data_IF_418455067745
#
_entry.id   IF_418455067745
#
_cell.length_a   1.000
_cell.length_b   1.000
_cell.length_c   1.000
_cell.angle_alpha   90.00
_cell.angle_beta   90.00
_cell.angle_gamma   90.00
#
_symmetry.space_group_name_H-M   'P 1'
#
loop_
_entity.id
_entity.type
_entity.pdbx_description
1 polymer ?
#
# COMPACT_ATOMS: atom_id res chain seq x y z
N UNK A 1 -5.98 16.51 7.33
CA UNK A 1 -6.94 15.32 6.45
C UNK A 1 -6.20 15.87 4.84
N UNK A 2 -5.37 15.00 4.50
CA UNK A 2 -5.01 15.20 2.80
C UNK A 2 -5.89 15.10 2.08
N UNK A 3 -5.84 16.40 1.47
CA UNK A 3 -6.81 16.86 0.70
C UNK A 3 -6.23 15.95 -1.17
N UNK A 4 -7.28 16.73 -1.93
CA UNK A 4 -7.22 15.98 -3.79
C UNK A 4 -5.16 16.13 -4.29
N UNK A 5 -4.59 17.08 -3.71
CA UNK A 5 -3.15 17.27 -4.41
C UNK A 5 -2.12 15.87 -3.45
N UNK A 6 -2.45 16.42 -2.16
CA UNK A 6 -1.53 15.47 -1.21
C UNK A 6 -1.63 13.75 -1.69
N UNK A 7 -3.32 13.43 -1.47
CA UNK A 7 -3.59 12.11 -2.44
C UNK A 7 -3.10 11.84 -3.82
N UNK A 8 -2.92 12.72 -5.09
CA UNK A 8 -2.01 12.70 -5.73
C UNK A 8 -0.72 12.49 -6.17
N UNK A 9 -0.27 13.62 -4.44
CA UNK A 9 1.21 13.25 -4.66
C UNK A 9 1.92 11.92 -3.62
N UNK A 10 0.75 11.31 -3.04
CA UNK A 10 1.16 10.43 -1.95
C UNK A 10 1.19 9.19 -3.22
N UNK A 11 -0.09 9.38 -3.92
CA UNK A 11 0.34 7.99 -4.90
C UNK A 11 1.32 7.88 -5.45
N UNK A 12 2.18 9.01 -6.04
CA UNK A 12 3.17 9.05 -6.69
C UNK A 12 4.39 8.48 -6.00
N UNK A 13 4.26 8.20 -4.68
CA UNK A 13 5.34 7.48 -3.70
C UNK A 13 5.59 6.04 -4.13
N UNK A 14 4.98 5.27 -4.23
CA UNK A 14 4.88 3.98 -4.50
C UNK A 14 5.29 3.45 -6.24
N UNK A 15 5.94 4.91 -6.77
CA UNK A 15 6.20 4.66 -8.02
C UNK A 15 7.86 4.14 -8.85
N UNK A 16 8.10 3.70 -7.81
CA UNK A 16 9.26 3.31 -7.18
C UNK A 16 9.51 1.81 -7.88
N UNK A 17 8.22 1.29 -7.27
CA UNK A 17 8.25 -0.36 -7.54
C UNK A 17 7.35 -0.73 -8.76
N UNK A 18 6.83 0.24 -9.42
CA UNK A 18 6.12 -0.13 -10.24
C UNK A 18 7.45 -0.89 -11.47
N UNK A 19 6.81 -2.02 -12.03
CA UNK A 19 6.82 -3.27 -13.01
C UNK A 19 6.97 -4.41 -12.15
N UNK A 20 7.18 -4.11 -11.18
CA UNK A 20 8.25 -5.33 -9.76
C UNK A 20 7.21 -6.05 -9.02
N UNK A 21 7.98 -7.15 -9.04
CA UNK A 21 6.61 -8.10 -8.55
C UNK A 21 6.60 -8.09 -6.86
N UNK A 22 5.51 -8.20 -6.28
CA UNK A 22 5.29 -8.42 -4.71
C UNK A 22 5.59 -10.06 -4.70
N UNK A 23 6.79 -9.92 -4.00
CA UNK A 23 7.95 -11.27 -3.17
C UNK A 23 7.01 -11.35 -1.57
N UNK A 24 6.69 -10.85 -0.70
CA UNK A 24 6.02 -10.54 0.46
C UNK A 24 5.30 -9.85 0.99
N UNK A 25 4.27 -10.06 2.06
CA UNK A 25 3.34 -9.19 2.19
C UNK A 25 2.95 -9.33 3.57
N UNK A 26 3.31 -7.46 4.33
CA UNK A 26 3.14 -7.53 5.53
C UNK A 26 1.86 -7.14 6.49
N UNK A 27 1.09 -7.36 7.12
CA UNK A 27 0.11 -6.85 7.46
C UNK A 27 -0.33 -6.75 8.99
N UNK A 28 -0.34 -5.34 9.84
CA UNK A 28 -1.61 -5.10 10.66
C UNK A 28 -2.74 -5.60 10.87
N UNK A 29 -2.49 -6.76 10.30
CA UNK A 29 -4.34 -7.61 10.02
C UNK A 29 -6.11 -7.14 11.22
N UNK A 30 -5.19 -6.95 12.43
CA UNK A 30 -6.39 -6.65 13.46
C UNK A 30 -6.72 -5.20 13.70
N UNK A 31 -5.76 -4.35 12.56
CA UNK A 31 -5.94 -2.55 12.61
C UNK A 31 -7.21 -2.32 11.87
N UNK A 32 -7.97 -1.49 12.48
CA UNK A 32 -9.10 -0.87 11.90
C UNK A 32 -9.04 -0.13 10.23
N UNK A 33 -7.88 0.14 9.68
CA UNK A 33 -7.30 0.29 8.23
C UNK A 33 -8.45 -1.28 7.82
N UNK A 34 -7.79 -1.95 7.96
CA UNK A 34 -8.44 -3.05 7.48
C UNK A 34 -10.04 -3.60 7.44
N UNK A 35 -10.87 -2.89 8.13
CA UNK A 35 -12.63 -2.95 8.19
C UNK A 35 -12.82 -2.99 6.88
N UNK A 36 -13.91 -4.47 6.81
CA UNK A 36 -14.35 -4.47 6.08
C UNK A 36 -13.51 -5.10 4.60
N UNK A 37 -11.92 -5.55 5.24
CA UNK A 37 -11.14 -6.02 3.88
C UNK A 37 -10.77 -7.42 4.87
N UNK A 38 -10.89 -8.27 3.56
CA UNK A 38 -10.45 -9.75 4.07
C UNK A 38 -9.07 -9.63 3.85
N UNK A 39 -8.02 -9.83 4.96
CA UNK A 39 -6.81 -9.81 4.89
C UNK A 39 -6.44 -10.79 4.31
N UNK A 40 -6.45 -12.25 4.72
CA UNK A 40 -6.25 -13.28 3.88
C UNK A 40 -6.36 -12.91 2.55
N UNK A 41 -7.14 -13.11 1.63
CA UNK A 41 -7.61 -12.39 0.17
C UNK A 41 -6.81 -11.28 -0.18
N UNK A 42 -5.75 -10.46 0.69
CA UNK A 42 -4.94 -9.54 -0.10
C UNK A 42 -3.80 -10.22 0.08
N UNK A 43 -3.22 -10.96 0.96
CA UNK A 43 -2.06 -11.98 0.22
C UNK A 43 -2.14 -13.01 -0.67
N UNK A 44 -3.24 -13.61 -1.14
CA UNK A 44 -3.12 -14.87 -1.98
C UNK A 44 -2.90 -13.59 -2.86
N UNK A 45 -3.77 -13.09 -3.26
CA UNK A 45 -3.92 -11.87 -4.54
C UNK A 45 -2.90 -11.05 -4.70
N UNK A 46 -1.91 -11.25 -3.75
CA UNK A 46 -0.88 -9.20 -4.01
C UNK A 46 0.46 -10.34 -4.39
N UNK A 47 0.35 -11.56 -3.56
CA UNK A 47 2.14 -12.60 -3.48
C UNK A 47 2.09 -12.44 -5.37
N UNK A 48 3.40 -12.68 -5.84
CA UNK A 48 3.37 -13.03 -7.06
C UNK A 48 3.09 -12.13 -8.23
N UNK A 49 2.23 -11.19 -8.14
CA UNK A 49 1.56 -9.99 -9.14
C UNK A 49 2.32 -8.73 -8.80
N UNK A 50 2.76 -8.21 -9.70
CA UNK A 50 3.01 -6.92 -10.05
C UNK A 50 2.64 -5.68 -10.26
N UNK A 51 3.36 -4.33 -9.40
CA UNK A 51 2.59 -3.26 -9.52
C UNK A 51 2.33 -3.06 -10.53
N UNK A 52 1.44 -2.30 -11.57
CA UNK A 52 1.17 -1.92 -12.75
C UNK A 52 1.40 -0.52 -13.19
N UNK A 53 0.43 -0.02 -11.78
CA UNK A 53 -0.32 1.59 -12.58
C UNK A 53 -0.55 2.15 -11.19
N UNK A 54 -1.02 3.32 -10.88
CA UNK A 54 -1.95 3.86 -9.79
C UNK A 54 -2.31 5.09 -9.99
N UNK A 55 -3.51 5.02 -9.70
CA UNK A 55 -4.79 6.23 -10.11
C UNK A 55 -4.85 7.05 -9.14
N UNK A 56 -5.77 7.95 -8.56
CA UNK A 56 -6.75 8.51 -7.98
C UNK A 56 -7.84 8.44 -8.10
N UNK A 57 -9.19 8.26 -7.46
CA UNK A 57 -10.05 8.33 -7.58
C UNK A 57 -10.95 9.35 -6.25
N UNK A 58 -11.31 10.36 -6.36
CA UNK A 58 -11.62 11.27 -5.27
C UNK A 58 -10.40 11.03 -4.29
N UNK A 59 -10.52 10.88 -2.54
CA UNK A 59 -9.68 11.13 -1.93
C UNK A 59 -8.95 9.59 -1.47
N UNK A 60 -9.11 8.67 -2.42
CA UNK A 60 -8.72 7.24 -2.56
C UNK A 60 -7.02 7.27 -3.84
N UNK A 61 -6.39 6.52 -3.17
CA UNK A 61 -5.05 6.06 -4.30
C UNK A 61 -5.39 4.76 -4.49
N UNK A 62 -5.69 4.26 -6.14
CA UNK A 62 -5.93 3.01 -6.31
C UNK A 62 -4.38 2.48 -7.12
N UNK A 63 -3.91 1.54 -6.67
CA UNK A 63 -3.05 0.61 -7.49
C UNK A 63 -3.73 -0.38 -7.92
N UNK A 64 -2.81 -0.76 -9.05
CA UNK A 64 -3.46 -1.47 -10.31
C UNK A 64 -2.32 -2.64 -10.00
N UNK A 65 -2.35 -3.79 -9.97
CA UNK A 65 -1.56 -5.07 -10.31
C UNK A 65 -1.69 -6.17 -11.16
N UNK A 66 -1.06 -6.90 -11.60
CA UNK A 66 -1.22 -8.02 -12.30
C UNK A 66 -2.48 -8.77 -11.90
N UNK A 67 -2.96 -9.86 -12.83
CA UNK A 67 -4.43 -10.52 -12.20
C UNK A 67 -5.42 -9.81 -12.23
N UNK A 68 -5.51 -8.59 -12.43
CA UNK A 68 -6.51 -7.55 -12.74
C UNK A 68 -6.55 -7.55 -10.97
N UNK A 69 -5.95 -7.75 -10.57
CA UNK A 69 -6.18 -6.94 -8.62
C UNK A 69 -5.63 -5.51 -8.11
N UNK A 70 -6.75 -5.20 -7.99
CA UNK A 70 -6.87 -3.50 -7.20
C UNK A 70 -6.79 -3.62 -5.49
N UNK A 71 -5.81 -2.82 -4.65
CA UNK A 71 -5.81 -2.14 -3.86
C UNK A 71 -6.18 -0.83 -3.94
N UNK A 72 -7.07 -0.35 -3.01
CA UNK A 72 -7.51 0.61 -2.38
C UNK A 72 -7.00 1.32 -1.05
N UNK A 73 -6.29 2.96 -1.27
CA UNK A 73 -5.82 3.15 0.27
C UNK A 73 -6.31 4.33 0.16
N UNK A 74 -6.83 4.44 1.47
CA UNK A 74 -7.40 5.79 1.99
C UNK A 74 -6.22 6.35 3.24
N UNK A 75 -5.95 7.80 2.46
CA UNK A 75 -5.02 8.29 3.78
C UNK A 75 -5.58 8.66 5.17
N UNK A 76 -6.78 8.56 5.20
CA UNK A 76 -7.39 8.84 6.86
C UNK A 76 -7.19 10.42 6.67
N UNK A 77 -6.66 10.89 8.37
CA UNK A 77 -6.24 12.42 8.88
C UNK A 77 -4.18 12.42 8.30
N UNK A 78 -3.86 11.16 8.72
CA UNK A 78 -2.43 11.18 9.12
C UNK A 78 -1.63 9.96 8.35
N UNK A 79 -2.50 9.50 7.61
CA UNK A 79 -1.85 8.17 6.99
C UNK A 79 -0.83 8.89 5.75
N UNK A 80 0.41 7.99 5.34
CA UNK A 80 1.10 8.12 4.56
C UNK A 80 1.32 7.00 3.77
N UNK A 81 2.30 7.36 2.43
CA UNK A 81 2.53 6.19 1.87
C UNK A 81 4.47 6.65 1.61
N UNK A 82 5.15 6.05 1.39
CA UNK A 82 6.65 5.90 1.75
C UNK A 82 7.26 4.16 0.91
N UNK A 83 8.56 4.25 0.30
CA UNK A 83 9.38 3.30 0.00
C UNK A 83 10.36 3.45 0.70
N UNK A 84 10.63 2.08 1.03
CA UNK A 84 12.18 1.80 1.97
C UNK A 84 12.83 0.75 1.68
N UNK A 85 13.62 0.55 2.09
CA UNK A 85 14.50 -0.80 1.22
C UNK A 85 14.19 -2.34 1.71
N UNK A 86 14.54 -3.52 1.13
CA UNK A 86 13.84 -4.52 0.88
C UNK A 86 13.91 -5.25 1.95
N UNK A 87 14.64 -5.00 3.41
CA UNK A 87 14.62 -5.25 4.42
C UNK A 87 13.67 -4.84 5.54
N UNK A 88 13.26 -3.68 5.13
CA UNK A 88 12.79 -2.84 6.09
C UNK A 88 11.84 -4.10 7.43
N UNK A 89 11.46 -3.42 8.41
CA UNK A 89 10.87 -3.99 9.15
C UNK A 89 10.18 -3.13 10.12
N UNK A 90 8.29 -3.29 9.60
CA UNK A 90 7.49 -2.63 10.10
C UNK A 90 7.37 -1.99 11.94
N UNK A 91 7.22 -0.88 11.78
CA UNK A 91 6.98 0.11 13.04
C UNK A 91 5.58 -0.29 13.50
N UNK A 92 5.07 0.41 14.88
CA UNK A 92 3.93 0.26 15.88
C UNK A 92 2.76 0.66 14.83
N UNK A 93 3.41 2.18 14.30
CA UNK A 93 2.56 2.76 13.05
C UNK A 93 2.16 2.06 11.29
N UNK A 94 2.84 0.96 11.07
CA UNK A 94 3.20 0.97 9.60
C UNK A 94 1.70 -0.23 9.84
N UNK A 95 1.11 -0.49 8.60
CA UNK A 95 -0.31 -1.10 8.72
C UNK A 95 -0.17 -2.29 7.48
N UNK A 96 0.48 -1.91 6.04
CA UNK A 96 0.47 -2.74 5.33
C UNK A 96 2.01 -1.87 4.84
N UNK A 97 2.92 -3.73 4.12
CA UNK A 97 4.07 -3.40 3.45
C UNK A 97 3.62 -4.44 2.63
N UNK A 98 3.77 -4.17 1.08
CA UNK A 98 4.25 -4.79 -0.02
C UNK A 98 5.78 -4.87 0.03
N UNK A 99 5.79 -5.99 0.31
CA UNK A 99 7.97 -6.33 -0.50
C UNK A 99 8.18 -6.74 -1.58
N UNK A 100 8.86 -6.30 -2.12
CA UNK A 100 9.51 -6.47 -3.44
C UNK A 100 10.99 -6.32 -3.37
N UNK A 101 11.58 -6.87 -4.62
CA UNK A 101 13.54 -7.49 -4.53
C UNK A 101 14.24 -6.34 -4.04
N UNK A 102 13.84 -5.23 -4.20
CA UNK A 102 14.75 -3.95 -4.06
C UNK A 102 13.93 -2.85 -3.29
N UNK A 103 12.41 -3.12 -2.98
CA UNK A 103 12.54 -2.02 -2.44
C UNK A 103 10.98 -3.19 -0.91
N UNK A 104 10.57 -2.07 0.04
CA UNK A 104 9.00 -2.47 0.54
C UNK A 104 8.45 -0.81 0.19
N UNK A 105 7.26 -1.37 -0.31
CA UNK A 105 6.53 -0.56 0.03
C UNK A 105 5.62 -0.06 0.93
N UNK A 106 5.48 0.94 1.81
CA UNK A 106 4.44 1.11 3.24
C UNK A 106 3.63 2.21 3.28
N UNK A 107 2.50 1.46 3.81
CA UNK A 107 1.75 2.68 4.43
C UNK A 107 1.39 2.60 6.28
N UNK A 108 1.61 3.68 6.18
CA UNK A 108 1.33 3.69 8.18
C UNK A 108 -0.08 4.76 7.95
N UNK A 109 -0.37 5.34 9.05
CA UNK A 109 -1.41 5.58 10.12
C UNK A 109 -0.85 5.75 11.29
N UNK A 110 -0.57 7.16 12.05
CA UNK A 110 -0.36 7.26 13.47
C UNK A 110 -1.47 7.65 13.82
N UNK A 111 -2.50 7.60 13.52
CA UNK A 111 -3.76 7.82 14.37
C UNK A 111 -4.87 5.73 14.68
N UNK A 112 -4.16 4.90 13.67
CA UNK A 112 -4.48 3.69 13.69
C UNK A 112 -3.69 2.79 14.29
#
# INVERSE_FOLDING_TARGET
MPELAEVEWYRKQWGAGRGDEIVDLWLHARNRVFRETNTRKLQENLVGEKLLRSTTRGKRMLFNFSGDNWLGIHLGMTGKIRVEPANFRPHKHDHLVLYQREHALVFTDSRQ
#
